data_IF_051516319366
#
_entry.id   IF_051516319366
#
_cell.length_a   1.000
_cell.length_b   1.000
_cell.length_c   1.000
_cell.angle_alpha   90.00
_cell.angle_beta   90.00
_cell.angle_gamma   90.00
#
_symmetry.space_group_name_H-M   'P 1'
#
loop_
_entity.id
_entity.type
_entity.pdbx_description
1 polymer ?
#
# COMPACT_ATOMS: atom_id res chain seq x y z
N UNK A 1 5.45 33.21 64.98
CA UNK A 1 5.32 32.43 63.85
C UNK A 1 3.92 32.78 62.98
N UNK A 2 4.40 33.44 62.57
CA UNK A 2 2.87 33.80 61.29
C UNK A 2 2.37 32.43 60.54
N UNK A 3 1.20 32.23 60.63
CA UNK A 3 0.54 31.10 60.18
C UNK A 3 0.38 31.32 58.91
N UNK A 4 0.67 30.30 58.19
CA UNK A 4 0.69 29.98 56.46
C UNK A 4 -0.85 29.87 56.20
N UNK A 5 -1.49 30.40 55.71
CA UNK A 5 -2.54 29.80 54.83
C UNK A 5 -2.65 28.88 53.78
N UNK A 6 -2.99 27.65 53.38
CA UNK A 6 -3.01 27.32 52.54
C UNK A 6 -2.91 27.84 50.92
N UNK A 7 -2.98 27.37 50.04
CA UNK A 7 -3.50 28.05 48.54
C UNK A 7 -4.45 27.71 48.35
N UNK A 8 -5.64 28.26 47.62
CA UNK A 8 -6.61 28.44 46.89
C UNK A 8 -6.51 26.83 46.48
N UNK A 9 -7.55 25.90 45.99
CA UNK A 9 -7.96 25.32 45.60
C UNK A 9 -7.52 25.64 44.01
N UNK A 10 -6.71 25.13 43.26
CA UNK A 10 -6.95 25.10 42.05
C UNK A 10 -7.55 24.05 41.23
N UNK A 11 -9.11 23.95 41.32
CA UNK A 11 -9.70 23.20 40.31
C UNK A 11 -9.05 23.44 39.25
N UNK A 12 -8.70 22.58 38.48
CA UNK A 12 -8.64 22.77 36.78
C UNK A 12 -10.58 22.56 36.47
N UNK A 13 -10.86 23.42 35.84
CA UNK A 13 -11.70 22.99 34.79
C UNK A 13 -11.63 21.66 34.28
N UNK A 14 -12.92 20.99 34.74
CA UNK A 14 -13.32 19.99 34.47
C UNK A 14 -13.49 19.93 32.46
N UNK A 15 -12.47 19.66 31.89
CA UNK A 15 -12.84 19.38 30.35
C UNK A 15 -13.47 18.16 29.76
N UNK A 16 -14.78 18.16 30.04
CA UNK A 16 -15.72 17.36 29.34
C UNK A 16 -14.70 16.76 28.04
N UNK A 17 -13.91 15.84 27.95
CA UNK A 17 -13.37 15.34 27.24
C UNK A 17 -14.31 14.40 26.20
N UNK A 18 -15.39 14.66 25.98
CA UNK A 18 -16.01 13.74 25.00
C UNK A 18 -15.33 12.72 23.79
N UNK A 19 -15.39 11.68 24.06
CA UNK A 19 -14.57 11.20 22.91
C UNK A 19 -13.17 10.66 22.97
N UNK A 20 -12.61 10.38 24.54
CA UNK A 20 -11.34 10.33 24.95
C UNK A 20 -11.40 8.49 24.92
N UNK A 21 -12.25 8.10 24.96
CA UNK A 21 -12.75 6.44 25.37
C UNK A 21 -12.40 5.78 23.31
N UNK A 22 -12.52 6.46 22.44
CA UNK A 22 -12.19 5.99 21.31
C UNK A 22 -11.53 6.45 20.72
N UNK A 23 -9.84 6.92 21.34
CA UNK A 23 -9.04 7.81 21.31
C UNK A 23 -8.21 6.55 20.70
N UNK A 24 -7.41 6.04 19.62
CA UNK A 24 -6.74 4.96 19.26
C UNK A 24 -5.49 5.32 19.90
N UNK A 25 -5.17 3.91 20.76
CA UNK A 25 -4.08 4.20 21.66
C UNK A 25 -3.11 3.42 20.75
N UNK A 26 -1.49 3.37 20.71
CA UNK A 26 -0.54 2.43 20.63
C UNK A 26 0.03 1.71 21.55
N UNK A 27 -0.06 0.41 21.46
CA UNK A 27 0.19 -0.18 23.33
C UNK A 27 1.78 -0.67 22.76
N UNK A 28 2.78 0.31 23.24
CA UNK A 28 4.14 -0.32 23.19
C UNK A 28 4.05 -1.74 23.44
N UNK A 29 3.63 -2.12 24.73
CA UNK A 29 3.68 -3.79 25.36
C UNK A 29 3.12 -4.89 24.07
N UNK A 30 2.26 -4.45 23.13
CA UNK A 30 1.72 -5.28 21.89
C UNK A 30 2.80 -5.17 20.61
N UNK A 31 3.79 -4.57 21.02
CA UNK A 31 5.36 -4.37 20.25
C UNK A 31 5.52 -6.37 19.73
N UNK A 32 5.30 -7.07 18.57
CA UNK A 32 5.65 -7.98 18.06
C UNK A 32 6.98 -8.37 17.06
N UNK A 33 7.91 -9.26 16.99
CA UNK A 33 8.74 -9.34 16.25
C UNK A 33 7.91 -9.77 14.67
N UNK A 34 9.01 -9.97 13.37
CA UNK A 34 8.21 -11.07 12.55
C UNK A 34 8.40 -12.25 12.75
N UNK A 35 8.95 -12.67 13.96
CA UNK A 35 8.57 -14.20 14.06
C UNK A 35 7.12 -14.65 14.48
N UNK A 36 7.00 -13.65 15.25
CA UNK A 36 5.60 -14.51 15.80
C UNK A 36 4.61 -13.46 15.18
N UNK A 37 4.70 -12.66 14.36
CA UNK A 37 3.47 -12.33 12.96
C UNK A 37 3.51 -13.27 11.88
N UNK A 38 4.76 -13.95 11.47
CA UNK A 38 4.65 -14.65 10.81
C UNK A 38 3.75 -16.37 10.75
N UNK A 39 3.13 -16.97 11.48
CA UNK A 39 2.15 -17.57 11.78
C UNK A 39 0.47 -17.23 11.62
N UNK A 40 0.37 -15.87 11.90
CA UNK A 40 -0.61 -15.41 11.74
C UNK A 40 -0.71 -15.23 10.67
N UNK A 41 0.13 -14.76 9.62
CA UNK A 41 0.16 -14.25 8.51
C UNK A 41 -0.02 -14.96 7.43
N UNK A 42 0.57 -16.67 7.81
CA UNK A 42 0.48 -17.50 6.69
C UNK A 42 -0.62 -18.45 6.45
N UNK A 43 -1.88 -18.07 7.43
CA UNK A 43 -3.05 -18.68 7.41
C UNK A 43 -3.85 -17.51 6.57
N UNK A 44 -3.70 -16.28 6.01
CA UNK A 44 -4.08 -15.69 5.35
C UNK A 44 -4.13 -15.76 4.05
N UNK A 45 -5.15 -15.65 3.00
CA UNK A 45 -5.29 -15.61 1.52
C UNK A 45 -4.63 -14.57 0.73
N UNK A 46 -4.25 -13.57 1.68
CA UNK A 46 -3.87 -12.11 1.32
C UNK A 46 -3.07 -11.55 2.27
N UNK A 47 -2.07 -11.23 2.17
CA UNK A 47 -1.16 -10.47 3.06
C UNK A 47 -0.58 -8.42 2.62
N UNK A 48 -1.13 -7.52 2.63
CA UNK A 48 -0.75 -6.06 2.18
C UNK A 48 0.57 -5.76 3.31
N UNK A 49 1.34 -5.60 3.08
CA UNK A 49 3.04 -5.37 3.82
C UNK A 49 2.95 -3.60 2.57
N UNK A 50 2.96 -2.67 3.39
CA UNK A 50 2.68 -1.38 3.13
C UNK A 50 4.05 -0.97 3.09
N UNK A 51 4.44 -0.02 2.40
CA UNK A 51 5.81 0.68 2.63
C UNK A 51 5.85 2.16 2.36
N UNK A 52 6.56 3.11 2.47
CA UNK A 52 7.45 4.32 1.34
C UNK A 52 8.02 3.72 0.68
N UNK A 53 7.63 4.34 -0.57
CA UNK A 53 8.67 3.97 -1.44
C UNK A 53 9.92 4.25 -1.87
N UNK A 54 10.38 4.99 -1.18
CA UNK A 54 11.78 5.54 -0.92
C UNK A 54 12.63 4.88 0.66
N UNK A 55 11.99 4.25 0.66
CA UNK A 55 12.32 3.62 2.34
C UNK A 55 12.77 1.94 1.94
N UNK A 56 14.22 1.88 2.03
CA UNK A 56 15.03 0.28 1.70
C UNK A 56 14.99 -0.59 2.58
N UNK A 57 14.65 0.03 3.72
CA UNK A 57 14.52 -0.46 4.89
C UNK A 57 12.92 -0.99 5.25
N UNK A 58 12.20 -0.42 4.31
CA UNK A 58 10.54 -1.13 4.25
C UNK A 58 10.38 -2.24 3.42
N UNK A 59 11.45 -2.12 1.95
CA UNK A 59 11.08 -3.25 1.13
C UNK A 59 11.84 -4.55 1.47
N UNK A 60 13.30 -4.14 2.57
CA UNK A 60 13.92 -4.88 3.15
C UNK A 60 13.29 -6.10 3.78
N UNK A 61 12.06 -5.69 4.96
CA UNK A 61 11.37 -6.13 5.52
C UNK A 61 9.98 -6.59 4.77
N UNK A 62 9.36 -6.16 3.80
CA UNK A 62 8.89 -6.80 2.49
C UNK A 62 9.08 -8.31 2.00
N UNK A 63 10.54 -8.12 1.40
CA UNK A 63 11.68 -9.53 1.58
C UNK A 63 11.63 -10.39 2.43
N UNK A 64 11.91 -10.08 3.57
CA UNK A 64 11.95 -11.26 4.77
C UNK A 64 10.76 -11.62 5.17
N UNK A 65 9.33 -10.93 5.08
CA UNK A 65 8.55 -11.69 5.04
C UNK A 65 7.66 -12.53 3.96
N UNK A 66 8.25 -11.83 2.56
CA UNK A 66 7.99 -13.03 1.93
C UNK A 66 9.12 -14.40 1.64
N UNK A 67 10.13 -14.16 2.09
CA UNK A 67 10.64 -15.15 2.54
C UNK A 67 10.71 -16.17 3.00
N UNK A 68 9.41 -15.78 4.43
CA UNK A 68 9.09 -16.72 5.74
C UNK A 68 8.25 -17.50 4.91
N UNK A 69 7.29 -16.23 4.17
CA UNK A 69 6.15 -16.92 3.99
C UNK A 69 5.66 -18.36 3.12
N UNK A 70 7.33 -18.00 2.21
CA UNK A 70 7.77 -18.62 0.85
C UNK A 70 7.84 -20.00 1.86
N UNK A 71 8.49 -20.09 2.99
CA UNK A 71 8.90 -21.23 3.44
C UNK A 71 7.99 -22.21 3.87
N UNK A 72 6.60 -21.63 4.52
CA UNK A 72 5.92 -22.26 4.72
C UNK A 72 4.88 -22.68 3.63
N UNK A 73 4.67 -21.50 2.87
CA UNK A 73 3.60 -22.15 1.58
C UNK A 73 4.49 -21.67 0.28
N UNK A 74 5.15 -22.71 -0.58
CA UNK A 74 5.15 -22.81 -1.49
C UNK A 74 4.89 -22.50 -2.71
N UNK A 75 3.40 -22.24 -3.05
CA UNK A 75 2.42 -21.74 -3.77
C UNK A 75 2.40 -20.31 -3.38
N UNK A 76 2.95 -19.55 -2.75
CA UNK A 76 3.01 -17.88 -2.67
C UNK A 76 3.41 -17.33 -4.03
N UNK A 77 2.55 -15.87 -4.22
CA UNK A 77 2.47 -15.36 -5.38
C UNK A 77 2.76 -13.91 -5.39
N UNK A 78 3.68 -12.95 -5.64
CA UNK A 78 4.14 -11.62 -4.99
C UNK A 78 3.32 -10.34 -5.87
N UNK A 79 1.92 -9.96 -5.11
CA UNK A 79 1.47 -8.71 -5.97
C UNK A 79 2.59 -7.39 -5.70
N UNK A 80 2.46 -6.52 -7.11
CA UNK A 80 3.19 -5.40 -7.03
C UNK A 80 3.11 -4.49 -7.61
N UNK A 81 2.68 -3.61 -7.11
CA UNK A 81 2.21 -1.82 -7.51
C UNK A 81 3.17 -1.18 -9.09
N UNK A 82 4.37 -1.54 -8.54
CA UNK A 82 5.50 -1.24 -9.94
C UNK A 82 5.09 -1.49 -10.99
N UNK A 83 4.68 -2.64 -11.01
CA UNK A 83 4.09 -3.09 -12.37
C UNK A 83 2.98 -2.53 -12.87
N UNK A 84 2.43 -2.26 -14.38
CA UNK A 84 1.19 -2.33 -14.86
C UNK A 84 0.62 -3.45 -15.62
N UNK A 85 -0.28 -3.82 -14.86
CA UNK A 85 -1.43 -5.31 -16.10
C UNK A 85 -0.69 -5.53 -17.16
N UNK A 86 -0.88 -4.68 -18.40
CA UNK A 86 -0.66 -5.02 -19.52
C UNK A 86 1.03 -5.52 -19.49
N UNK A 87 1.60 -4.97 -18.96
CA UNK A 87 3.07 -6.05 -18.94
C UNK A 87 3.38 -6.56 -18.17
N UNK A 88 2.48 -7.89 -17.56
CA UNK A 88 2.25 -9.02 -16.74
C UNK A 88 3.24 -9.74 -17.03
N UNK A 89 3.43 -10.10 -19.06
CA UNK A 89 3.84 -11.09 -19.78
C UNK A 89 5.44 -10.86 -19.38
N UNK A 90 5.79 -9.81 -18.85
CA UNK A 90 7.54 -9.34 -19.32
C UNK A 90 7.81 -9.82 -17.84
N UNK A 91 6.86 -10.03 -16.84
CA UNK A 91 7.09 -10.20 -16.04
C UNK A 91 7.50 -11.92 -15.51
N UNK A 92 6.38 -12.68 -16.29
CA UNK A 92 6.22 -13.90 -16.57
C UNK A 92 7.76 -14.20 -16.95
N UNK A 93 8.03 -13.63 -18.45
CA UNK A 93 9.19 -14.07 -19.12
C UNK A 93 10.61 -13.64 -18.01
N UNK A 94 10.81 -12.88 -17.29
CA UNK A 94 11.89 -12.89 -16.46
C UNK A 94 11.71 -13.72 -15.33
N UNK A 95 10.98 -13.96 -14.49
CA UNK A 95 10.66 -15.13 -13.72
C UNK A 95 10.96 -16.44 -14.03
N UNK A 96 10.48 -16.84 -15.13
CA UNK A 96 11.21 -17.68 -16.31
C UNK A 96 12.38 -17.94 -16.35
N UNK A 97 13.08 -16.14 -16.08
CA UNK A 97 14.72 -16.59 -17.23
C UNK A 97 14.74 -16.52 -18.38
N UNK A 98 13.78 -16.02 -19.48
CA UNK A 98 13.66 -15.42 -20.66
C UNK A 98 14.10 -14.36 -20.96
N UNK A 99 13.88 -13.40 -20.05
CA UNK A 99 14.53 -12.10 -20.26
C UNK A 99 15.26 -11.67 -18.53
N UNK A 100 16.11 -11.05 -19.02
CA UNK A 100 17.40 -10.35 -17.91
C UNK A 100 16.36 -9.20 -17.45
N UNK A 101 17.59 -8.53 -16.44
CA UNK A 101 16.76 -7.52 -15.94
C UNK A 101 16.03 -6.33 -16.32
N UNK A 102 17.28 -6.07 -17.17
CA UNK A 102 17.79 -4.97 -17.79
C UNK A 102 16.26 -4.87 -18.69
N UNK A 103 16.38 -5.83 -19.85
CA UNK A 103 15.30 -6.11 -20.55
C UNK A 103 13.69 -6.25 -20.12
N UNK A 104 13.44 -6.88 -18.77
CA UNK A 104 12.62 -6.33 -18.12
C UNK A 104 12.13 -4.56 -17.78
N UNK A 105 12.56 -4.32 -17.24
CA UNK A 105 12.98 -2.92 -17.09
C UNK A 105 12.36 -2.15 -18.32
N UNK A 106 13.31 -1.93 -19.13
CA UNK A 106 12.91 -1.53 -20.41
C UNK A 106 11.22 -2.01 -20.88
N UNK A 107 11.12 -3.37 -21.11
CA UNK A 107 9.89 -3.71 -21.42
C UNK A 107 8.68 -3.21 -20.81
N UNK A 108 9.03 -3.06 -19.51
CA UNK A 108 7.22 -2.56 -18.54
C UNK A 108 7.66 -1.31 -18.21
N UNK A 109 8.73 -0.48 -19.08
CA UNK A 109 9.05 0.80 -18.87
C UNK A 109 8.57 1.70 -17.78
N UNK A 110 9.64 0.94 -16.58
CA UNK A 110 9.57 0.79 -15.08
C UNK A 110 10.00 2.15 -14.92
N UNK A 111 11.11 2.87 -15.23
CA UNK A 111 11.21 4.34 -14.99
C UNK A 111 10.75 5.30 -15.55
N UNK A 112 9.71 5.53 -16.78
CA UNK A 112 8.80 5.96 -16.88
C UNK A 112 7.33 6.19 -16.35
N UNK A 113 6.97 4.90 -15.85
CA UNK A 113 5.87 4.52 -14.78
C UNK A 113 5.83 4.74 -13.53
N UNK A 114 6.80 4.06 -13.26
CA UNK A 114 6.70 4.31 -11.48
C UNK A 114 8.26 5.07 -10.77
N UNK A 115 8.83 5.45 -11.47
CA UNK A 115 9.83 6.71 -11.29
C UNK A 115 10.81 5.79 -10.07
N UNK A 116 10.42 5.55 -9.82
CA UNK A 116 11.52 4.96 -8.15
C UNK A 116 12.48 4.22 -8.68
N UNK A 117 13.82 3.97 -7.58
CA UNK A 117 14.79 3.48 -8.35
C UNK A 117 14.55 1.99 -7.72
N UNK A 118 14.59 1.35 -8.63
CA UNK A 118 14.78 -0.03 -9.08
C UNK A 118 15.38 -0.95 -8.16
N UNK A 119 16.79 -0.43 -7.66
CA UNK A 119 17.38 -1.20 -6.37
C UNK A 119 16.77 -1.06 -5.41
N UNK A 120 15.60 -0.73 -4.94
CA UNK A 120 14.65 -0.43 -3.96
C UNK A 120 13.92 -1.90 -4.08
N UNK A 121 13.37 -2.71 -5.04
CA UNK A 121 12.65 -3.57 -5.41
C UNK A 121 13.35 -4.52 -5.88
N UNK A 122 14.38 -4.77 -6.47
CA UNK A 122 15.49 -5.27 -6.99
C UNK A 122 15.77 -6.47 -6.17
N UNK A 123 15.85 -6.87 -4.63
CA UNK A 123 15.98 -7.66 -4.12
C UNK A 123 14.84 -8.69 -3.97
N UNK A 124 13.19 -8.27 -4.06
CA UNK A 124 12.42 -8.94 -3.96
C UNK A 124 12.11 -9.51 -5.16
N UNK A 125 12.50 -9.14 -6.37
CA UNK A 125 11.81 -9.35 -7.67
C UNK A 125 13.24 -10.58 -8.32
N UNK A 126 14.69 -10.50 -7.60
CA UNK A 126 15.34 -11.50 -7.72
C UNK A 126 15.11 -12.48 -7.01
N UNK A 127 14.91 -12.35 -5.65
CA UNK A 127 14.70 -13.65 -4.64
C UNK A 127 12.90 -14.19 -6.06
N UNK A 128 12.34 -13.39 -5.70
CA UNK A 128 11.04 -14.16 -6.74
C UNK A 128 11.86 -15.07 -8.23
N UNK A 129 12.10 -14.62 -9.00
CA UNK A 129 13.03 -15.05 -10.09
C UNK A 129 13.69 -16.25 -9.08
N UNK A 130 14.63 -16.30 -8.49
CA UNK A 130 15.54 -17.43 -7.70
C UNK A 130 14.59 -18.36 -7.71
N UNK A 131 13.45 -18.42 -7.21
CA UNK A 131 12.62 -19.45 -6.90
C UNK A 131 11.16 -19.59 -7.59
N UNK A 132 11.46 -19.15 -8.68
CA UNK A 132 9.90 -19.58 -9.37
C UNK A 132 8.67 -18.82 -8.65
N UNK A 133 8.96 -17.74 -8.38
CA UNK A 133 7.74 -17.68 -7.57
C UNK A 133 6.57 -16.12 -8.57
N UNK A 134 5.41 -16.35 -8.93
CA UNK A 134 5.38 -15.63 -9.57
C UNK A 134 5.19 -14.05 -9.05
N UNK A 135 5.04 -13.57 -9.87
CA UNK A 135 4.86 -11.50 -9.87
C UNK A 135 3.88 -11.16 -10.56
N UNK A 136 2.88 -10.71 -9.83
CA UNK A 136 1.73 -10.23 -9.92
C UNK A 136 2.04 -8.81 -10.59
N UNK A 137 1.57 -7.99 -11.42
CA UNK A 137 1.14 -6.63 -11.63
C UNK A 137 -0.06 -6.21 -11.41
N UNK A 138 -0.18 -5.61 -10.51
CA UNK A 138 -1.16 -4.93 -9.63
C UNK A 138 -2.18 -3.68 -10.46
N UNK A 139 -0.97 -2.92 -10.96
CA UNK A 139 -1.62 -1.55 -11.07
C UNK A 139 -2.30 -1.64 -12.61
N UNK A 140 -3.36 -0.59 -12.33
CA UNK A 140 -4.43 -0.66 -14.27
C UNK A 140 -3.10 0.08 -15.07
N UNK A 141 -3.38 0.48 -16.02
CA UNK A 141 -2.70 0.95 -17.22
C UNK A 141 -2.88 2.55 -16.36
N UNK A 142 -1.67 3.55 -17.02
CA UNK A 142 -1.83 4.91 -16.27
C UNK A 142 -2.68 5.59 -17.54
N UNK A 143 -3.11 5.10 -18.29
CA UNK A 143 -3.38 6.16 -19.43
C UNK A 143 -5.15 5.45 -19.05
N UNK A 144 -5.40 4.51 -18.61
CA UNK A 144 -7.01 4.85 -18.09
C UNK A 144 -7.16 5.58 -16.47
N UNK A 145 -5.92 5.47 -15.79
CA UNK A 145 -6.46 6.01 -14.12
C UNK A 145 -6.64 7.67 -14.93
N UNK A 146 -5.34 8.27 -16.30
CA UNK A 146 -5.63 9.69 -15.98
C UNK A 146 -6.63 10.02 -16.90
N UNK A 147 -7.46 8.98 -17.53
CA UNK A 147 -8.83 9.27 -18.25
C UNK A 147 -9.85 9.71 -16.95
N UNK A 148 -9.59 8.52 -16.16
CA UNK A 148 -11.36 8.37 -15.26
C UNK A 148 -11.13 9.72 -13.68
N UNK A 149 -9.41 9.61 -13.82
CA UNK A 149 -8.94 10.85 -13.60
C UNK A 149 -9.53 12.73 -13.79
N UNK A 150 -9.83 12.69 -15.18
CA UNK A 150 -10.26 13.79 -15.52
C UNK A 150 -11.41 14.00 -16.04
N UNK A 151 -12.04 12.68 -16.77
CA UNK A 151 -13.62 12.39 -17.31
C UNK A 151 -14.65 11.78 -16.77
N UNK A 152 -13.94 11.17 -15.80
CA UNK A 152 -14.94 9.79 -14.93
C UNK A 152 -14.43 8.49 -15.00
N UNK A 153 -15.06 7.59 -14.50
CA UNK A 153 -14.99 6.27 -15.28
C UNK A 153 -15.98 6.31 -16.15
N UNK A 154 -17.14 6.66 -16.41
CA UNK A 154 -18.28 6.39 -17.67
C UNK A 154 -17.55 6.86 -18.93
N UNK A 155 -16.22 7.67 -18.91
CA UNK A 155 -15.64 7.80 -20.07
C UNK A 155 -15.06 6.21 -21.03
N UNK A 156 -14.72 5.47 -19.96
CA UNK A 156 -14.31 4.46 -20.58
C UNK A 156 -15.11 3.73 -21.21
N UNK A 157 -14.34 2.84 -22.16
CA UNK A 157 -14.77 1.98 -23.60
C UNK A 157 -15.35 0.77 -22.52
N UNK A 158 -15.70 0.09 -23.10
CA UNK A 158 -16.39 -1.32 -22.75
C UNK A 158 -15.23 -2.17 -22.79
N UNK A 159 -14.15 -2.05 -23.49
CA UNK A 159 -12.93 -2.94 -23.39
C UNK A 159 -12.03 -2.51 -22.06
N UNK A 160 -12.20 -1.03 -22.06
CA UNK A 160 -11.38 -0.78 -21.10
C UNK A 160 -12.07 -0.90 -19.35
N UNK A 161 -13.19 -1.15 -19.58
CA UNK A 161 -14.12 -1.18 -18.51
C UNK A 161 -13.66 -2.88 -17.78
N UNK A 162 -13.22 -3.53 -18.70
CA UNK A 162 -13.36 -5.08 -18.27
C UNK A 162 -11.52 -5.11 -17.48
N UNK A 163 -11.04 -4.20 -17.53
CA UNK A 163 -10.10 -3.81 -16.52
C UNK A 163 -10.24 -3.56 -15.15
N UNK A 164 -11.11 -3.12 -15.20
CA UNK A 164 -11.53 -2.84 -13.54
C UNK A 164 -12.20 -4.51 -12.79
N UNK A 165 -12.31 -3.85 -11.46
CA UNK A 165 -12.75 -4.93 -10.79
C UNK A 165 -14.34 -4.66 -11.23
N UNK A 166 -14.97 -5.95 -10.86
CA UNK A 166 -16.10 -6.20 -11.72
C UNK A 166 -17.15 -5.55 -10.19
N UNK A 167 -16.86 -4.84 -9.08
CA UNK A 167 -17.44 -3.99 -8.00
C UNK A 167 -16.55 -3.10 -7.45
N UNK A 168 -16.87 -1.75 -7.57
CA UNK A 168 -16.16 -1.08 -6.38
C UNK A 168 -16.97 -0.79 -5.65
N UNK A 169 -16.35 -1.46 -4.48
CA UNK A 169 -17.52 -1.39 -2.73
C UNK A 169 -17.19 0.46 -2.60
N UNK A 170 -18.22 1.39 -2.57
CA UNK A 170 -18.17 2.54 -1.53
C UNK A 170 -19.12 2.89 -0.63
N UNK A 171 -19.19 1.86 0.37
CA UNK A 171 -20.42 2.06 1.44
C UNK A 171 -19.01 2.23 2.37
N UNK A 172 -17.89 2.19 2.62
CA UNK A 172 -17.08 2.38 3.87
C UNK A 172 -16.74 4.23 3.73
N UNK A 173 -17.90 4.71 4.62
CA UNK A 173 -18.11 6.06 5.05
C UNK A 173 -16.59 6.70 5.82
N UNK A 174 -16.21 5.83 6.64
CA UNK A 174 -14.92 6.43 7.14
C UNK A 174 -13.45 6.28 6.20
N UNK A 175 -13.71 5.42 4.81
CA UNK A 175 -12.64 5.46 4.06
C UNK A 175 -12.31 6.73 3.08
N UNK A 176 -13.61 7.18 2.89
CA UNK A 176 -14.38 8.38 1.87
C UNK A 176 -13.86 9.26 2.80
N UNK A 177 -14.34 9.59 3.89
CA UNK A 177 -13.98 10.70 4.67
C UNK A 177 -12.22 11.36 4.76
N UNK A 178 -11.74 10.22 4.94
CA UNK A 178 -10.34 9.86 5.16
C UNK A 178 -9.66 10.64 3.41
N UNK A 179 -10.14 9.85 2.47
CA UNK A 179 -9.68 10.42 1.12
C UNK A 179 -10.05 11.93 0.97
N UNK A 180 -11.26 12.29 1.65
CA UNK A 180 -11.58 13.42 1.32
C UNK A 180 -10.87 14.60 1.96
N UNK A 181 -10.36 14.38 2.93
CA UNK A 181 -9.03 15.25 4.39
C UNK A 181 -7.92 14.89 3.28
N UNK A 182 -7.42 13.93 2.55
CA UNK A 182 -6.23 14.28 2.07
C UNK A 182 -5.99 14.85 0.45
N UNK A 183 -7.37 14.71 -0.27
CA UNK A 183 -7.79 15.52 -1.48
C UNK A 183 -7.66 16.66 -0.82
N UNK A 184 -8.19 17.54 0.09
CA UNK A 184 -8.65 19.07 0.89
C UNK A 184 -7.15 19.55 1.36
N UNK A 185 -5.95 18.80 1.70
CA UNK A 185 -4.64 19.02 1.45
C UNK A 185 -4.03 19.23 0.02
N UNK A 186 -4.60 19.18 -1.09
CA UNK A 186 -3.87 19.31 -2.39
C UNK A 186 -4.58 20.56 -2.70
N UNK A 187 -3.71 21.43 -3.16
CA UNK A 187 -4.81 22.81 -3.25
C UNK A 187 -4.75 22.68 -4.97
N UNK A 188 -4.42 22.29 -6.02
CA UNK A 188 -5.06 21.99 -6.94
C UNK A 188 -5.84 20.90 -7.21
N UNK A 189 -6.60 19.89 -6.96
CA UNK A 189 -8.09 19.30 -6.89
C UNK A 189 -9.19 20.10 -6.18
N UNK A 190 -10.25 20.81 -6.75
CA UNK A 190 -11.68 21.04 -6.14
C UNK A 190 -12.15 19.97 -5.93
N UNK A 191 -13.08 19.88 -5.07
CA UNK A 191 -14.12 19.15 -4.81
C UNK A 191 -15.18 18.54 -5.97
N UNK A 192 -14.98 19.05 -7.06
CA UNK A 192 -15.55 18.42 -8.17
C UNK A 192 -14.35 17.22 -8.49
N UNK A 193 -13.72 16.51 -8.49
CA UNK A 193 -12.94 15.48 -8.90
C UNK A 193 -12.73 14.39 -8.08
N UNK A 194 -13.25 14.74 -6.26
CA UNK A 194 -13.32 13.79 -5.86
C UNK A 194 -14.65 12.81 -5.85
N UNK A 195 -15.76 13.45 -6.80
CA UNK A 195 -17.10 12.71 -6.81
C UNK A 195 -17.26 11.70 -8.30
N UNK A 196 -15.50 12.30 -8.99
CA UNK A 196 -15.62 10.80 -10.36
C UNK A 196 -14.82 9.86 -10.15
#
# INVERSE_FOLDING_TARGET
MPDATPPADMTAPDHDIAGIETTPVLDLGAFSTIDRLIPDLADKRVVFVGEQHDRYDHHLIQLEIIRRLHALNPNLAIGMEAFQQPFQWALDEYIAGKLDEQAMLRTTEYYQRWRMDYRLYAPILRYARRHGLPVIALNLPAELTRQVGRQGIESLSADARDHLPSGIDRSDAAYEARLREIYAQHPTHGDSRFER
#
